data_IF_071690396579
#
_entry.id   IF_071690396579
#
_cell.length_a   1.000
_cell.length_b   1.000
_cell.length_c   1.000
_cell.angle_alpha   90.00
_cell.angle_beta   90.00
_cell.angle_gamma   90.00
#
_symmetry.space_group_name_H-M   'P 1'
#
loop_
_entity.id
_entity.type
_entity.pdbx_description
1 polymer ?
#
# COMPACT_ATOMS: atom_id res chain seq x y z
N UNK A 1 -26.05 14.28 -10.42
CA UNK A 1 -24.82 13.49 -11.13
C UNK A 1 -24.45 12.28 -9.62
N UNK A 2 -23.74 11.69 -9.96
CA UNK A 2 -23.85 10.59 -8.91
C UNK A 2 -22.45 11.12 -8.18
N UNK A 3 -22.26 11.13 -6.54
CA UNK A 3 -20.79 12.01 -5.84
C UNK A 3 -20.06 10.90 -7.03
N UNK A 4 -18.42 10.85 -6.91
CA UNK A 4 -17.38 10.41 -7.18
C UNK A 4 -17.21 9.13 -6.19
N UNK A 5 -16.72 10.15 -4.68
CA UNK A 5 -16.98 9.23 -3.53
C UNK A 5 -18.37 8.98 -2.79
N UNK A 6 -18.80 7.92 -2.90
CA UNK A 6 -20.12 7.31 -1.67
C UNK A 6 -19.78 8.35 -0.28
N UNK A 7 -21.24 8.51 0.30
CA UNK A 7 -21.12 8.80 1.45
C UNK A 7 -20.48 8.07 2.70
N UNK A 8 -20.90 7.15 2.40
CA UNK A 8 -20.24 5.51 3.32
C UNK A 8 -18.28 5.47 3.01
N UNK A 9 -17.78 5.84 2.07
CA UNK A 9 -16.96 5.32 1.70
C UNK A 9 -15.98 6.76 2.16
N UNK A 10 -16.51 7.76 3.07
CA UNK A 10 -15.87 8.93 2.80
C UNK A 10 -15.15 8.35 4.68
N UNK A 11 -15.56 8.27 5.69
CA UNK A 11 -14.82 7.58 6.82
C UNK A 11 -13.90 6.22 6.57
N UNK A 12 -14.51 5.05 5.84
CA UNK A 12 -13.50 4.39 5.97
C UNK A 12 -12.12 4.51 5.19
N UNK A 13 -12.16 5.47 4.17
CA UNK A 13 -11.15 5.80 2.91
C UNK A 13 -10.23 7.27 4.07
N UNK A 14 -10.89 7.67 4.81
CA UNK A 14 -10.48 8.72 5.33
C UNK A 14 -9.13 8.28 6.70
N UNK A 15 -9.96 6.99 7.31
CA UNK A 15 -9.38 5.97 8.44
C UNK A 15 -8.40 5.25 7.86
N UNK A 16 -8.32 4.80 6.32
CA UNK A 16 -7.49 4.30 5.96
C UNK A 16 -6.01 4.74 5.93
N UNK A 17 -6.33 6.49 4.98
CA UNK A 17 -5.15 7.17 4.93
C UNK A 17 -4.63 7.55 6.11
N UNK A 18 -5.44 7.79 7.16
CA UNK A 18 -4.71 8.39 8.61
C UNK A 18 -3.69 7.01 9.24
N UNK A 19 -4.59 5.76 9.42
CA UNK A 19 -3.41 4.72 9.78
C UNK A 19 -2.08 4.71 8.76
N UNK A 20 -2.29 4.62 7.10
CA UNK A 20 -1.45 4.60 6.72
C UNK A 20 0.17 5.75 7.10
N UNK A 21 -0.71 7.09 6.97
CA UNK A 21 0.62 8.05 7.55
C UNK A 21 0.78 7.70 9.31
N UNK A 22 0.04 7.42 9.56
CA UNK A 22 0.23 6.89 10.92
C UNK A 22 1.16 5.61 11.50
N UNK A 23 1.41 5.13 10.41
CA UNK A 23 2.08 3.41 10.07
C UNK A 23 3.71 4.05 9.67
N UNK A 24 3.49 5.01 8.84
CA UNK A 24 4.88 5.58 8.04
C UNK A 24 5.73 6.27 8.84
N UNK A 25 5.03 7.35 9.14
CA UNK A 25 5.37 8.54 10.01
C UNK A 25 5.52 8.38 11.61
N UNK A 26 4.66 7.40 12.26
CA UNK A 26 4.78 7.16 13.42
C UNK A 26 5.94 6.29 13.98
N UNK A 27 6.25 5.23 12.73
CA UNK A 27 6.93 4.55 13.55
C UNK A 27 7.59 5.07 13.22
N UNK A 28 8.45 6.05 12.77
CA UNK A 28 10.01 7.26 12.47
C UNK A 28 10.19 7.35 13.65
N UNK A 29 9.36 7.42 15.23
CA UNK A 29 9.28 8.33 15.68
C UNK A 29 9.59 6.86 17.25
N UNK A 30 9.91 5.82 16.79
CA UNK A 30 10.37 4.61 17.73
C UNK A 30 11.60 4.64 17.60
N UNK A 31 12.49 4.73 16.45
CA UNK A 31 13.31 3.83 15.77
C UNK A 31 14.79 4.34 16.54
N UNK A 32 14.60 5.66 16.98
CA UNK A 32 15.58 6.17 17.71
C UNK A 32 17.18 5.65 17.74
N UNK A 33 18.07 5.03 18.62
CA UNK A 33 19.38 4.31 18.36
C UNK A 33 18.97 2.93 17.81
N UNK A 34 18.28 2.42 17.16
CA UNK A 34 18.01 1.12 16.52
C UNK A 34 18.63 0.26 15.49
N UNK A 35 18.96 -1.32 16.20
CA UNK A 35 19.80 -1.55 14.98
C UNK A 35 18.53 -2.19 13.91
N UNK A 36 18.85 -1.51 12.56
CA UNK A 36 18.51 -2.43 11.70
C UNK A 36 18.75 -3.99 10.83
N UNK A 37 17.89 -4.36 10.72
CA UNK A 37 18.15 -5.91 10.11
C UNK A 37 17.33 -5.95 8.72
N UNK A 38 18.69 -6.63 7.78
CA UNK A 38 18.74 -6.74 6.48
C UNK A 38 18.32 -7.58 5.73
N UNK A 39 17.09 -7.62 4.79
CA UNK A 39 16.17 -9.06 4.25
C UNK A 39 16.73 -9.06 3.09
N UNK A 40 17.76 -8.36 2.65
CA UNK A 40 18.57 -8.62 0.98
C UNK A 40 18.52 -10.59 0.54
N UNK A 41 17.85 -10.76 -0.05
CA UNK A 41 18.56 -12.24 -0.84
C UNK A 41 19.43 -12.08 -1.98
N UNK A 42 20.02 -13.39 -2.59
CA UNK A 42 20.85 -13.37 -3.23
C UNK A 42 20.12 -12.78 -4.60
N UNK A 43 19.15 -12.93 -5.26
CA UNK A 43 18.67 -12.72 -6.52
C UNK A 43 18.50 -11.04 -6.31
N UNK A 44 18.26 -9.96 -4.88
CA UNK A 44 18.59 -9.00 -5.11
C UNK A 44 19.34 -8.30 -5.91
N UNK A 45 20.72 -9.11 -5.60
CA UNK A 45 22.00 -8.54 -6.22
C UNK A 45 22.08 -8.53 -7.67
N UNK A 46 21.27 -9.37 -8.71
CA UNK A 46 21.31 -9.83 -9.81
C UNK A 46 20.31 -8.88 -10.54
N UNK A 47 19.28 -7.96 -9.62
CA UNK A 47 18.32 -7.44 -10.05
C UNK A 47 19.23 -6.32 -10.48
N UNK A 48 18.64 -4.98 -11.68
CA UNK A 48 19.41 -4.00 -12.34
C UNK A 48 19.14 -3.13 -11.48
N UNK A 49 19.43 -1.47 -11.84
CA UNK A 49 19.01 -0.38 -11.42
C UNK A 49 18.64 0.26 -12.44
N UNK A 50 17.34 0.14 -12.85
CA UNK A 50 16.74 0.90 -13.57
C UNK A 50 15.86 2.46 -13.36
N UNK A 51 16.63 3.25 -13.55
CA UNK A 51 16.14 4.81 -12.82
C UNK A 51 14.64 4.90 -13.38
N UNK A 52 14.51 4.96 -14.83
CA UNK A 52 13.37 5.35 -15.55
C UNK A 52 11.73 4.78 -14.90
N UNK A 53 11.98 3.67 -13.48
CA UNK A 53 10.89 3.27 -13.16
C UNK A 53 10.51 3.64 -12.26
N UNK A 54 10.82 5.05 -12.49
CA UNK A 54 10.71 6.26 -10.80
C UNK A 54 9.11 6.95 -11.55
N UNK A 55 8.92 7.03 -12.67
CA UNK A 55 7.58 6.80 -13.24
C UNK A 55 6.42 6.07 -13.03
N UNK A 56 6.70 4.95 -12.84
CA UNK A 56 5.95 3.61 -12.04
C UNK A 56 5.46 3.59 -10.96
N UNK A 57 6.61 4.23 -10.29
CA UNK A 57 7.02 4.34 -8.92
C UNK A 57 5.86 5.50 -8.06
N UNK A 58 5.86 6.64 -8.82
CA UNK A 58 5.73 7.49 -8.70
C UNK A 58 3.77 7.74 -8.81
N UNK A 59 3.51 6.76 -9.99
CA UNK A 59 1.99 6.12 -11.02
C UNK A 59 1.14 5.48 -9.92
N UNK A 60 2.01 4.42 -8.54
CA UNK A 60 1.44 3.80 -8.23
C UNK A 60 0.52 4.75 -7.21
N UNK A 61 0.98 6.06 -6.50
CA UNK A 61 -0.26 6.75 -5.93
C UNK A 61 -1.70 7.32 -7.02
N UNK A 62 -1.62 7.31 -7.82
CA UNK A 62 -2.76 7.40 -8.83
C UNK A 62 -3.40 6.02 -8.82
N UNK A 63 -3.05 4.64 -9.16
CA UNK A 63 -3.53 4.26 -8.95
C UNK A 63 -4.08 3.16 -7.38
N UNK A 64 -3.56 3.64 -6.64
CA UNK A 64 -3.99 3.36 -5.28
C UNK A 64 -5.32 4.02 -5.30
N UNK A 65 -5.27 5.62 -5.43
CA UNK A 65 -6.78 6.69 -5.30
C UNK A 65 -8.00 5.74 -6.13
N UNK A 66 -7.18 5.65 -7.58
CA UNK A 66 -8.52 5.23 -8.61
C UNK A 66 -8.90 3.88 -7.69
N UNK A 67 -8.33 3.04 -7.92
CA UNK A 67 -8.16 1.89 -7.11
C UNK A 67 -9.04 2.30 -6.24
N UNK A 68 -8.96 2.34 -4.43
CA UNK A 68 -9.37 2.42 -3.99
C UNK A 68 -11.39 3.01 -3.67
N UNK A 69 -11.21 4.07 -4.39
CA UNK A 69 -12.49 5.23 -5.20
C UNK A 69 -13.34 3.74 -6.13
N UNK A 70 -12.43 3.56 -6.97
CA UNK A 70 -13.12 1.86 -7.66
C UNK A 70 -14.29 1.25 -6.97
N UNK A 71 -13.60 0.23 -5.90
CA UNK A 71 -13.78 -0.71 -5.00
C UNK A 71 -14.70 -0.36 -4.16
N UNK A 72 -14.49 1.14 -3.49
CA UNK A 72 -15.93 1.45 -2.81
C UNK A 72 -17.01 2.33 -3.62
N UNK A 73 -17.19 2.35 -4.71
CA UNK A 73 -18.41 2.52 -5.19
C UNK A 73 -19.08 0.79 -5.82
N UNK A 74 -18.33 -0.05 -5.59
CA UNK A 74 -19.28 -1.45 -5.48
C UNK A 74 -20.30 -1.12 -4.66
N UNK A 75 -20.10 -1.76 -3.25
CA UNK A 75 -21.10 -1.64 -2.63
C UNK A 75 -20.65 -0.95 -1.43
N UNK A 76 -21.66 -0.67 -0.32
CA UNK A 76 -20.88 -0.64 1.03
C UNK A 76 -20.06 -1.92 2.19
N UNK A 77 -20.86 -2.80 1.56
CA UNK A 77 -20.24 -4.15 2.13
C UNK A 77 -18.57 -4.24 1.54
N UNK A 78 -18.43 -3.78 0.40
CA UNK A 78 -16.96 -4.45 -0.49
C UNK A 78 -16.20 -2.97 0.06
N UNK A 79 -16.70 -2.07 0.12
CA UNK A 79 -16.13 -0.74 0.56
C UNK A 79 -15.40 -0.77 2.21
N UNK A 80 -16.61 -1.36 2.71
CA UNK A 80 -15.83 -1.76 4.45
C UNK A 80 -15.07 -2.72 4.87
N UNK A 81 -15.42 -4.31 3.77
CA UNK A 81 -14.43 -5.20 3.85
C UNK A 81 -13.36 -4.72 3.37
N UNK A 82 -12.99 -3.99 2.37
CA UNK A 82 -11.64 -3.93 2.00
C UNK A 82 -10.86 -2.59 2.62
N UNK A 83 -11.81 -2.15 2.93
CA UNK A 83 -10.63 -0.67 3.57
C UNK A 83 -10.57 -1.38 5.00
N UNK A 84 -11.17 -2.18 5.86
CA UNK A 84 -11.40 -2.81 7.21
C UNK A 84 -9.76 -3.78 7.09
N UNK A 85 -9.72 -4.19 6.06
CA UNK A 85 -8.77 -5.20 5.64
C UNK A 85 -7.47 -4.26 5.88
N UNK A 86 -7.71 -3.75 5.29
CA UNK A 86 -6.29 -2.69 4.45
C UNK A 86 -5.88 -2.01 5.85
N UNK A 87 -6.40 -1.65 6.60
CA UNK A 87 -6.43 -0.64 7.83
C UNK A 87 -5.37 -1.90 8.89
N UNK A 88 -6.25 -3.52 8.46
CA UNK A 88 -5.77 -4.48 10.13
C UNK A 88 -4.10 -4.48 9.05
N UNK A 89 -4.04 -4.85 8.20
CA UNK A 89 -2.43 -4.46 7.20
C UNK A 89 -1.66 -3.62 7.89
N UNK A 90 -2.09 -2.24 7.31
CA UNK A 90 -1.44 -1.55 7.80
C UNK A 90 -1.21 -1.10 9.75
N UNK A 91 -1.73 -1.79 10.39
CA UNK A 91 -1.48 -1.93 11.64
C UNK A 91 -0.64 -2.68 12.25
N UNK A 92 -0.25 -3.52 11.25
CA UNK A 92 0.90 -5.30 10.64
C UNK A 92 1.85 -4.40 10.55
N UNK A 93 1.98 -3.65 9.78
CA UNK A 93 3.07 -3.22 8.96
C UNK A 93 3.68 -2.31 10.31
N UNK A 94 2.80 -1.43 10.52
CA UNK A 94 3.33 -0.39 11.68
C UNK A 94 4.27 -1.22 13.08
N UNK A 95 3.46 -2.60 13.71
CA UNK A 95 4.12 -3.45 14.39
C UNK A 95 5.76 -4.21 13.98
N UNK A 96 5.71 -4.11 12.59
CA UNK A 96 6.71 -4.53 11.97
C UNK A 96 8.03 -3.67 11.77
N UNK A 97 7.76 -2.23 11.76
CA UNK A 97 8.42 -1.06 11.21
C UNK A 97 8.87 -0.73 12.65
N UNK A 98 8.54 -1.23 13.79
CA UNK A 98 8.35 -0.60 15.08
C UNK A 98 9.57 -1.56 15.95
N UNK A 99 8.91 -2.86 15.71
CA UNK A 99 9.30 -3.70 16.06
C UNK A 99 10.91 -5.18 15.83
N UNK A 100 10.53 -4.66 14.10
CA UNK A 100 11.77 -5.58 13.30
C UNK A 100 11.62 -4.51 12.11
N UNK A 101 12.28 -2.86 12.39
CA UNK A 101 13.01 -2.15 11.59
C UNK A 101 14.30 -2.93 10.42
N UNK A 102 13.89 -2.82 9.44
CA UNK A 102 14.74 -2.99 8.28
C UNK A 102 15.32 -2.28 7.48
N UNK A 103 16.11 -2.35 6.80
CA UNK A 103 16.86 -0.84 6.22
C UNK A 103 17.73 -2.17 4.95
N UNK A 104 17.85 -1.60 3.52
CA UNK A 104 18.92 -2.06 2.44
C UNK A 104 19.95 -0.82 2.17
N UNK A 105 21.12 -1.54 1.57
CA UNK A 105 21.69 -0.77 0.63
C UNK A 105 21.42 -0.26 -0.72
N UNK A 106 21.01 0.88 -0.88
CA UNK A 106 20.63 1.30 -2.08
C UNK A 106 21.71 2.16 -3.16
N UNK A 107 21.35 1.75 -4.35
CA UNK A 107 22.12 2.27 -5.63
C UNK A 107 23.07 3.79 -5.21
N UNK A 108 23.99 3.26 -5.80
CA UNK A 108 24.71 4.62 -6.06
C UNK A 108 24.63 5.09 -7.57
N UNK A 109 24.08 6.59 -7.31
CA UNK A 109 23.27 6.98 -8.30
C UNK A 109 24.44 8.13 -8.64
N UNK A 110 25.41 7.95 -9.78
CA UNK A 110 26.33 8.56 -10.79
C UNK A 110 26.23 9.08 -11.67
N UNK A 111 24.70 9.05 -12.50
CA UNK A 111 24.60 9.63 -13.69
C UNK A 111 24.09 10.96 -13.56
N UNK A 112 23.51 12.08 -14.43
CA UNK A 112 22.82 12.98 -14.29
C UNK A 112 21.13 13.46 -15.10
N UNK A 113 20.68 12.26 -15.16
CA UNK A 113 19.61 12.21 -16.43
C UNK A 113 18.20 12.69 -15.73
N UNK A 114 17.36 12.79 -15.62
CA UNK A 114 16.18 13.64 -15.38
C UNK A 114 15.49 12.47 -14.47
N UNK A 115 15.58 10.97 -14.79
CA UNK A 115 15.24 9.86 -14.23
C UNK A 115 16.11 9.89 -12.63
N UNK A 116 17.31 10.08 -13.10
CA UNK A 116 18.19 10.03 -11.95
C UNK A 116 18.62 10.90 -10.62
N UNK A 117 17.93 11.83 -11.24
CA UNK A 117 17.66 13.31 -10.94
C UNK A 117 16.86 13.29 -9.73
N UNK A 118 15.50 12.75 -10.42
CA UNK A 118 14.46 12.20 -9.79
C UNK A 118 14.34 11.01 -8.42
N UNK A 119 15.18 10.03 -8.68
CA UNK A 119 15.34 8.82 -8.28
C UNK A 119 16.16 9.45 -6.76
N UNK A 120 17.80 10.22 -6.72
CA UNK A 120 18.10 10.92 -6.50
C UNK A 120 17.20 11.75 -4.92
N UNK A 121 16.26 12.34 -5.40
CA UNK A 121 15.33 13.11 -4.53
C UNK A 121 14.75 12.13 -4.28
N UNK A 122 14.11 11.40 -4.46
CA UNK A 122 13.07 10.19 -3.53
C UNK A 122 14.49 9.98 -2.82
N UNK A 123 15.15 9.21 -2.88
CA UNK A 123 15.96 8.59 -2.15
C UNK A 123 16.30 9.47 -0.41
N UNK A 124 16.71 11.05 -1.17
CA UNK A 124 16.78 12.47 0.20
C UNK A 124 15.27 12.34 1.13
N UNK A 125 14.65 12.14 0.26
CA UNK A 125 12.73 12.33 1.32
C UNK A 125 12.25 10.92 2.01
N UNK A 126 13.01 9.81 1.30
CA UNK A 126 12.66 9.14 2.09
C UNK A 126 13.86 7.58 1.90
N UNK A 127 13.92 7.89 3.18
CA UNK A 127 14.74 6.98 4.06
C UNK A 127 14.94 5.80 4.23
N UNK A 128 16.04 4.98 3.65
CA UNK A 128 15.74 3.91 3.37
C UNK A 128 15.62 2.94 4.64
N UNK A 129 14.77 3.03 5.45
CA UNK A 129 14.08 2.45 7.18
C UNK A 129 12.49 2.29 6.70
N UNK A 130 11.98 1.42 6.99
CA UNK A 130 10.77 0.55 7.49
C UNK A 130 10.23 -0.28 6.27
N UNK A 131 11.07 -0.94 5.63
CA UNK A 131 11.10 -1.78 4.57
C UNK A 131 10.06 -2.53 4.32
N UNK A 132 10.00 -3.80 5.42
CA UNK A 132 9.44 -4.69 5.87
C UNK A 132 7.85 -4.59 6.01
N UNK A 133 6.75 -4.57 5.94
CA UNK A 133 6.71 -5.44 4.44
C UNK A 133 6.23 -3.92 3.78
N UNK A 134 6.46 -3.89 2.35
CA UNK A 134 6.36 -2.94 1.23
C UNK A 134 5.07 -2.30 1.25
N UNK A 135 4.77 -1.17 1.94
CA UNK A 135 3.68 -0.26 2.11
C UNK A 135 3.34 -0.29 0.53
N UNK A 136 4.44 0.28 -0.72
CA UNK A 136 3.71 0.09 -2.30
C UNK A 136 3.12 -0.92 -2.79
N UNK A 137 3.75 -2.40 -2.54
CA UNK A 137 3.53 -3.35 -2.91
C UNK A 137 1.72 -3.76 -2.31
N UNK A 138 2.30 -3.81 -1.13
CA UNK A 138 0.97 -3.46 -0.12
C UNK A 138 -0.53 -2.89 -0.90
N UNK A 139 -0.42 -1.96 -0.99
CA UNK A 139 -1.30 -0.76 -1.84
C UNK A 139 -1.57 -1.35 -2.95
N UNK A 140 -0.98 -1.68 -3.83
CA UNK A 140 -0.86 -2.24 -5.39
C UNK A 140 -1.83 -3.63 -5.29
N UNK A 141 -1.18 -4.60 -4.42
CA UNK A 141 -2.15 -5.55 -4.12
C UNK A 141 -3.73 -6.17 -3.93
N UNK A 142 -3.71 -4.37 -2.87
CA UNK A 142 -5.02 -4.33 -2.57
C UNK A 142 -5.90 -3.99 -3.57
N UNK A 143 -5.76 -2.75 -3.82
CA UNK A 143 -5.87 -2.59 -5.54
C UNK A 143 -6.35 -3.78 -6.38
N UNK A 144 -5.57 -4.64 -6.53
CA UNK A 144 -5.43 -5.90 -7.72
C UNK A 144 -7.01 -6.49 -7.01
N UNK A 145 -6.63 -7.41 -5.95
CA UNK A 145 -7.47 -7.71 -4.52
C UNK A 145 -8.66 -7.70 -4.80
N UNK A 146 -8.88 -6.11 -4.80
CA UNK A 146 -10.40 -5.67 -4.16
C UNK A 146 -11.55 -5.43 -5.42
N UNK A 147 -10.37 -5.14 -6.87
CA UNK A 147 -11.23 -5.57 -8.08
C UNK A 147 -11.44 -6.75 -8.26
N UNK A 148 -10.71 -7.86 -7.94
CA UNK A 148 -11.78 -9.19 -8.16
C UNK A 148 -12.34 -9.31 -6.98
N UNK A 149 -12.74 -8.93 -5.92
CA UNK A 149 -13.58 -8.87 -4.87
C UNK A 149 -14.90 -8.08 -5.09
N UNK A 150 -14.67 -7.11 -6.02
CA UNK A 150 -15.79 -5.58 -6.21
C UNK A 150 -16.38 -7.00 -7.65
N UNK A 151 -17.84 -7.07 -7.59
CA UNK A 151 -18.83 -7.67 -9.06
C UNK A 151 -18.99 -6.75 -9.37
N UNK A 152 -18.79 -5.36 -9.40
CA UNK A 152 -19.16 -4.28 -10.58
C UNK A 152 -18.03 -4.23 -11.59
N UNK A 153 -16.56 -4.51 -11.12
CA UNK A 153 -15.71 -4.69 -11.97
C UNK A 153 -14.98 -5.08 -13.02
N UNK A 154 -15.09 -4.69 -14.07
CA UNK A 154 -14.95 -4.71 -15.45
C UNK A 154 -13.40 -6.33 -15.49
N UNK A 155 -13.64 -7.20 -16.55
CA UNK A 155 -12.77 -7.78 -16.65
C UNK A 155 -11.27 -7.06 -17.20
N UNK A 156 -12.06 -6.29 -18.15
CA UNK A 156 -10.56 -4.93 -18.52
C UNK A 156 -9.98 -4.42 -17.18
N UNK A 157 -10.64 -3.81 -16.12
CA UNK A 157 -10.28 -3.15 -14.90
C UNK A 157 -9.50 -3.93 -14.29
N UNK A 158 -9.54 -5.13 -14.11
CA UNK A 158 -9.28 -6.31 -13.06
C UNK A 158 -8.09 -6.18 -13.94
N UNK A 159 -7.46 -7.04 -15.28
CA UNK A 159 -6.38 -6.77 -15.64
C UNK A 159 -5.62 -6.23 -16.05
N UNK A 160 -6.03 -4.49 -16.44
CA UNK A 160 -5.19 -2.87 -15.74
C UNK A 160 -4.62 -2.98 -14.27
N UNK A 161 -5.99 -3.74 -13.36
CA UNK A 161 -5.00 -3.67 -12.09
C UNK A 161 -4.24 -4.27 -11.64
N UNK A 162 -3.96 -5.85 -12.27
CA UNK A 162 -2.84 -6.79 -12.49
C UNK A 162 -1.35 -6.27 -13.20
N UNK A 163 -1.69 -5.73 -14.19
CA UNK A 163 -0.57 -5.18 -14.88
C UNK A 163 -0.14 -4.28 -13.80
N UNK A 164 -0.93 -3.24 -13.72
CA UNK A 164 -0.32 -2.12 -12.60
C UNK A 164 0.14 -2.58 -11.47
N UNK A 165 -0.31 -3.52 -10.77
CA UNK A 165 0.58 -4.04 -9.84
C UNK A 165 2.14 -4.84 -10.13
N UNK A 166 2.21 -5.52 -10.93
CA UNK A 166 3.09 -6.31 -11.01
C UNK A 166 3.98 -4.79 -11.35
N UNK A 167 3.75 -3.72 -12.45
CA UNK A 167 4.60 -3.05 -12.61
C UNK A 167 5.07 -2.28 -11.20
N UNK A 168 4.38 -2.11 -10.45
CA UNK A 168 4.50 -1.35 -8.90
C UNK A 168 5.56 -2.39 -8.33
N UNK A 169 5.55 -3.61 -8.26
CA UNK A 169 6.59 -4.48 -7.37
C UNK A 169 7.66 -4.04 -8.06
N UNK A 170 7.77 -4.22 -10.02
CA UNK A 170 8.54 -4.23 -10.36
C UNK A 170 9.86 -2.85 -9.95
N UNK A 171 8.95 -1.71 -10.05
CA UNK A 171 9.66 -0.82 -9.50
C UNK A 171 10.10 -0.40 -8.38
N UNK A 172 9.79 -1.01 -7.49
CA UNK A 172 10.11 -1.07 -5.74
C UNK A 172 11.63 -1.12 -5.98
N UNK A 173 11.83 -2.71 -6.75
CA UNK A 173 13.27 -2.99 -6.59
C UNK A 173 14.18 -2.96 -7.67
N UNK A 174 13.16 -2.66 -8.78
CA UNK A 174 14.59 -1.85 -10.12
C UNK A 174 14.99 -0.32 -9.35
N UNK A 175 14.35 0.11 -8.87
CA UNK A 175 15.09 1.43 -7.94
C UNK A 175 15.49 1.15 -6.94
N UNK A 176 15.49 0.09 -6.24
CA UNK A 176 16.31 0.02 -4.86
C UNK A 176 15.74 0.25 -3.47
N UNK A 177 14.40 0.80 -3.96
CA UNK A 177 13.58 1.19 -2.93
C UNK A 177 13.23 -0.14 -2.01
N UNK A 178 13.18 -1.36 -2.62
CA UNK A 178 12.69 -2.76 -1.62
C UNK A 178 13.55 -3.92 -1.57
N UNK A 179 13.42 -4.91 -1.43
CA UNK A 179 14.39 -5.85 -1.53
C UNK A 179 12.64 -7.18 -2.03
N UNK A 180 13.14 -8.08 -2.63
CA UNK A 180 12.39 -8.89 -2.71
C UNK A 180 11.28 -9.69 -1.26
N UNK A 181 12.25 -9.78 -0.26
CA UNK A 181 11.34 -10.35 0.77
C UNK A 181 10.19 -9.04 0.96
N UNK A 182 10.53 -8.04 1.03
CA UNK A 182 9.45 -7.03 1.59
C UNK A 182 8.22 -7.18 0.57
N UNK A 183 8.68 -7.28 -0.62
CA UNK A 183 7.25 -7.57 -1.86
C UNK A 183 6.60 -9.06 -1.07
N UNK A 184 7.03 -9.80 -0.99
CA UNK A 184 6.55 -11.87 -0.35
C UNK A 184 5.54 -11.14 0.78
N UNK A 185 6.03 -10.25 2.11
CA UNK A 185 5.74 -9.85 2.94
C UNK A 185 4.52 -8.95 3.03
N UNK A 186 4.62 -7.96 2.24
CA UNK A 186 3.44 -7.33 1.29
C UNK A 186 2.28 -8.42 1.00
N UNK A 187 2.59 -9.31 0.46
CA UNK A 187 1.21 -10.00 -0.08
C UNK A 187 0.87 -10.94 0.75
N UNK A 188 1.85 -11.70 1.81
CA UNK A 188 1.45 -12.52 2.84
C UNK A 188 0.84 -11.40 3.52
N UNK A 189 0.81 -10.56 4.29
CA UNK A 189 0.01 -9.55 5.43
C UNK A 189 -0.94 -9.14 4.84
N UNK A 190 -1.40 -8.86 3.02
CA UNK A 190 -2.52 -8.52 2.80
C UNK A 190 -3.52 -9.49 2.90
N UNK A 191 -2.67 -11.15 2.58
CA UNK A 191 -4.08 -11.91 2.15
C UNK A 191 -4.04 -12.54 3.49
N UNK A 192 -3.56 -12.19 4.42
CA UNK A 192 -3.86 -12.49 6.03
C UNK A 192 -4.79 -11.43 6.10
N UNK A 193 -4.34 -9.95 6.27
CA UNK A 193 -5.70 -9.46 6.86
C UNK A 193 -7.01 -9.24 5.88
N UNK A 194 -7.08 -9.81 4.98
CA UNK A 194 -8.43 -10.05 3.86
C UNK A 194 -8.99 -11.73 4.71
N UNK A 195 -8.52 -12.60 5.17
CA UNK A 195 -8.93 -13.56 5.92
C UNK A 195 -9.52 -12.95 7.35
N UNK A 196 -8.37 -12.25 7.82
CA UNK A 196 -9.29 -11.94 9.13
C UNK A 196 -10.05 -10.94 9.33
N UNK A 197 -10.60 -9.99 7.86
CA UNK A 197 -11.68 -9.17 7.98
C UNK A 197 -12.56 -10.25 7.82
N UNK A 198 -12.46 -10.94 7.21
CA UNK A 198 -13.58 -11.69 6.72
C UNK A 198 -13.87 -13.02 8.01
N UNK A 199 -13.08 -12.94 9.17
CA UNK A 199 -13.71 -14.08 10.02
C UNK A 199 -14.03 -12.86 11.06
N UNK A 200 -13.79 -11.80 11.68
CA UNK A 200 -14.49 -10.74 11.99
C UNK A 200 -15.36 -9.96 11.93
N UNK A 201 -15.59 -10.44 10.47
CA UNK A 201 -17.05 -9.72 10.40
C UNK A 201 -17.00 -7.60 10.59
N UNK A 202 -15.52 -7.67 9.83
CA UNK A 202 -15.20 -5.93 9.83
C UNK A 202 -15.91 -4.91 9.27
N UNK A 203 -16.73 -5.62 8.12
CA UNK A 203 -17.47 -4.66 7.66
C UNK A 203 -18.98 -4.31 8.08
N UNK A 204 -19.35 -5.53 9.40
CA UNK A 204 -20.39 -4.94 10.16
C UNK A 204 -20.23 -3.86 11.03
N UNK A 205 -18.64 -3.86 11.78
CA UNK A 205 -18.15 -3.10 13.03
C UNK A 205 -18.11 -1.52 12.02
N UNK A 206 -17.47 -1.54 10.74
CA UNK A 206 -18.04 -0.09 9.86
C UNK A 206 -19.25 0.27 10.09
N UNK A 207 -19.81 -0.70 9.47
CA UNK A 207 -21.75 -0.17 9.68
C UNK A 207 -22.17 0.40 11.09
N UNK A 208 -21.54 -0.18 11.77
CA UNK A 208 -21.83 1.06 13.35
C UNK A 208 -21.01 1.84 13.35
N UNK A 209 -20.29 1.62 13.15
CA UNK A 209 -19.40 3.27 13.49
C UNK A 209 -19.14 4.30 12.74
N UNK A 210 -20.14 4.44 11.35
CA UNK A 210 -20.26 5.11 10.52
C UNK A 210 -21.44 6.23 10.48
N UNK A 211 -20.88 7.25 11.76
CA UNK A 211 -22.07 8.18 11.55
C UNK A 211 -22.28 9.12 10.56
N UNK A 212 -21.41 9.63 9.48
CA UNK A 212 -22.10 9.84 8.43
C UNK A 212 -23.02 9.72 7.59
N UNK A 213 -23.50 7.92 7.87
CA UNK A 213 -24.74 7.94 7.09
C UNK A 213 -25.80 7.84 8.14
N UNK A 214 -25.66 8.06 9.58
CA UNK A 214 -26.61 8.06 10.39
C UNK A 214 -27.74 8.68 9.75
N UNK A 215 -28.54 9.17 9.82
CA UNK A 215 -29.56 10.02 9.38
C UNK A 215 -30.17 10.53 10.59
N UNK A 216 -29.86 12.03 10.70
CA UNK A 216 -30.80 12.96 11.86
C UNK A 216 -32.11 11.90 12.54
N UNK A 217 -32.17 11.22 13.55
CA UNK A 217 -33.38 11.34 14.35
C UNK A 217 -34.64 12.31 13.69
N UNK A 218 -35.92 11.98 12.96
CA UNK A 218 -36.81 12.38 12.52
C UNK A 218 -37.54 13.09 13.69
#
# INVERSE_FOLDING_TARGET
MKALIPKYAVLPLALAFAVNCAAYFGARLFLGNTSYHHMTLPIDSIIPFVPAFIVVYLLAYVQWAVGYIMICRDSRQVCYYVMGAEIIAKCICFLCFVFYPTTMVRAEITGSSLFETAVRYLYEIDAPNNLFPSIHCLESYFCMRGAFISKKLSGWYRMIMILAAILVFASTVLLKQHVVADMAGAIITAEFALWFARKTHIDQWFAKINFLERRPPQ
#
